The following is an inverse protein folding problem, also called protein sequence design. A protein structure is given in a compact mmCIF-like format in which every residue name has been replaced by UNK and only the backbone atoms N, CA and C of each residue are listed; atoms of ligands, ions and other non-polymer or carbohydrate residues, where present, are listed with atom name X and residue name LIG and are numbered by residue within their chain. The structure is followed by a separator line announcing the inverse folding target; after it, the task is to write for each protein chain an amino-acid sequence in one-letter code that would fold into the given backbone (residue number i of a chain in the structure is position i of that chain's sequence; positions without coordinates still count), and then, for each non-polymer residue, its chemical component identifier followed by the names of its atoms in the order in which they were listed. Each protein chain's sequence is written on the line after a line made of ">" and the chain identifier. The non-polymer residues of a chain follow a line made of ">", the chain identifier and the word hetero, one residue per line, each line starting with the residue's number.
data_IF_089326318599
#
_entry.id   IF_089326318599
#
_cell.length_a   1.000
_cell.length_b   1.000
_cell.length_c   1.000
_cell.angle_alpha   90.00
_cell.angle_beta   90.00
_cell.angle_gamma   90.00
#
_symmetry.space_group_name_H-M   'P 1'
#
loop_
_entity.id
_entity.type
_entity.pdbx_description
1 polymer ?
#
# COMPACT_ATOMS: atom_id res chain seq x y z
N UNK A 1 57.61 -13.14 -1.87
CA UNK A 1 56.38 -14.05 -1.19
C UNK A 1 55.05 -12.91 -1.74
N UNK A 2 54.26 -13.08 -2.82
CA UNK A 2 53.10 -12.24 -3.43
C UNK A 2 52.25 -12.65 -2.77
N UNK A 3 50.84 -12.03 -2.01
CA UNK A 3 49.58 -12.97 -1.75
C UNK A 3 48.87 -11.69 -1.08
N UNK A 4 48.56 -11.40 -1.73
CA UNK A 4 47.14 -10.37 -1.68
C UNK A 4 46.23 -10.33 -2.63
N UNK A 5 45.33 -11.17 -2.30
CA UNK A 5 44.25 -11.38 -3.17
C UNK A 5 43.84 -10.05 -2.50
N UNK A 6 43.32 -9.38 -3.59
CA UNK A 6 42.03 -8.44 -4.29
C UNK A 6 40.89 -9.23 -3.84
N UNK A 7 40.12 -9.07 -2.89
CA UNK A 7 39.09 -10.01 -2.37
C UNK A 7 38.10 -8.34 -3.22
N UNK A 8 37.61 -9.08 -4.49
CA UNK A 8 36.73 -8.17 -5.20
C UNK A 8 35.82 -8.52 -4.33
N UNK A 9 34.82 -7.40 -3.91
CA UNK A 9 33.57 -6.41 -3.46
C UNK A 9 32.80 -6.85 -5.19
N UNK A 10 31.91 -7.32 -4.79
CA UNK A 10 30.69 -7.99 -6.27
C UNK A 10 30.23 -6.45 -5.61
N UNK A 11 29.99 -5.49 -6.47
CA UNK A 11 29.42 -4.29 -6.32
C UNK A 11 27.71 -4.53 -5.77
N UNK A 12 27.28 -4.71 -4.82
CA UNK A 12 26.02 -4.22 -4.10
C UNK A 12 24.65 -3.54 -4.72
N UNK A 13 25.02 -2.58 -5.69
CA UNK A 13 24.59 -2.17 -6.52
C UNK A 13 24.02 -3.10 -8.16
N UNK A 14 24.54 -3.88 -8.16
CA UNK A 14 24.43 -4.81 -9.40
C UNK A 14 23.29 -6.11 -8.92
N UNK A 15 23.26 -6.16 -7.65
CA UNK A 15 22.70 -7.25 -6.89
C UNK A 15 21.25 -6.92 -6.42
N UNK A 16 21.16 -4.66 -6.39
CA UNK A 16 19.99 -4.28 -5.88
C UNK A 16 19.09 -3.98 -6.68
N UNK A 17 19.51 -3.91 -8.26
CA UNK A 17 18.78 -3.85 -9.41
C UNK A 17 18.32 -4.89 -9.93
N UNK A 18 18.71 -6.05 -9.92
CA UNK A 18 18.50 -7.20 -10.59
C UNK A 18 16.99 -8.16 -9.71
N UNK A 19 16.88 -7.77 -8.14
CA UNK A 19 16.44 -7.80 -7.50
C UNK A 19 14.67 -6.81 -7.98
N UNK A 20 14.38 -5.82 -7.60
CA UNK A 20 13.55 -4.40 -8.78
C UNK A 20 13.63 -5.68 -9.54
N UNK A 21 13.98 -5.52 -10.80
CA UNK A 21 13.43 -5.74 -12.11
C UNK A 21 12.84 -7.37 -11.87
N UNK A 22 13.26 -8.09 -11.10
CA UNK A 22 12.66 -9.44 -10.79
C UNK A 22 11.24 -8.85 -10.44
N UNK A 23 11.08 -8.14 -9.50
CA UNK A 23 9.52 -7.69 -8.72
C UNK A 23 9.02 -7.01 -10.05
N UNK A 24 9.52 -5.97 -10.62
CA UNK A 24 8.88 -5.54 -11.67
C UNK A 24 7.99 -6.60 -12.88
N UNK A 25 9.19 -7.51 -13.23
CA UNK A 25 8.77 -8.65 -14.08
C UNK A 25 7.21 -9.23 -13.40
N UNK A 26 7.84 -9.92 -12.44
CA UNK A 26 6.48 -10.88 -11.32
C UNK A 26 5.72 -10.06 -11.64
N UNK A 27 5.29 -8.15 -11.27
CA UNK A 27 4.55 -7.55 -11.15
C UNK A 27 3.56 -7.33 -12.49
N UNK A 28 4.04 -7.24 -13.44
CA UNK A 28 3.56 -7.22 -14.79
C UNK A 28 3.11 -9.02 -15.40
N UNK A 29 3.74 -9.72 -14.86
CA UNK A 29 2.82 -11.12 -14.97
C UNK A 29 1.73 -11.63 -14.26
N UNK A 30 1.85 -10.82 -13.23
CA UNK A 30 0.88 -11.24 -12.07
C UNK A 30 -0.32 -10.37 -13.10
N UNK A 31 -0.43 -8.76 -13.27
CA UNK A 31 -1.02 -7.92 -13.58
C UNK A 31 -1.72 -8.93 -15.32
N UNK A 32 -0.86 -8.91 -16.04
CA UNK A 32 -1.65 -9.84 -17.15
C UNK A 32 -1.99 -11.16 -17.19
N UNK A 33 -2.01 -11.84 -16.21
CA UNK A 33 -2.21 -13.01 -15.85
C UNK A 33 -3.85 -13.03 -15.03
N UNK A 34 -3.94 -12.24 -14.29
CA UNK A 34 -4.99 -11.94 -13.80
C UNK A 34 -5.92 -11.19 -14.40
N UNK A 35 -5.85 -9.70 -15.35
CA UNK A 35 -6.75 -9.57 -16.30
C UNK A 35 -7.33 -10.06 -17.40
N UNK A 36 -6.19 -11.24 -17.97
CA UNK A 36 -6.57 -12.32 -18.99
C UNK A 36 -7.81 -13.25 -18.62
N UNK A 37 -7.16 -14.21 -16.96
CA UNK A 37 -8.14 -14.65 -16.40
C UNK A 37 -9.51 -14.15 -16.57
N UNK A 38 -9.79 -12.79 -15.97
CA UNK A 38 -10.92 -12.03 -16.39
C UNK A 38 -11.88 -12.46 -17.62
N UNK A 39 -10.96 -11.13 -18.28
CA UNK A 39 -11.34 -11.38 -19.63
C UNK A 39 -11.84 -12.88 -20.64
N UNK A 40 -11.06 -14.01 -19.95
CA UNK A 40 -11.29 -15.32 -20.78
C UNK A 40 -12.44 -15.28 -20.08
N UNK A 41 -13.23 -15.09 -18.86
CA UNK A 41 -13.92 -15.74 -17.99
C UNK A 41 -15.32 -14.71 -18.59
N UNK A 42 -15.04 -13.61 -18.84
CA UNK A 42 -16.41 -12.56 -19.62
C UNK A 42 -16.64 -12.95 -21.00
N UNK A 43 -15.25 -13.35 -21.99
CA UNK A 43 -15.26 -13.93 -23.52
C UNK A 43 -16.39 -15.07 -23.36
N UNK A 44 -15.86 -15.90 -22.88
CA UNK A 44 -16.93 -17.27 -22.63
C UNK A 44 -18.26 -17.45 -22.53
N UNK A 45 -18.98 -16.36 -22.13
CA UNK A 45 -20.25 -16.20 -21.27
C UNK A 45 -21.10 -15.32 -21.52
N UNK A 46 -20.30 -14.21 -22.75
CA UNK A 46 -20.86 -12.76 -22.71
C UNK A 46 -20.82 -12.25 -24.33
N UNK A 47 -20.08 -12.86 -25.09
CA UNK A 47 -20.20 -13.09 -26.26
C UNK A 47 -18.98 -11.74 -26.90
N UNK A 48 -18.16 -12.34 -28.22
CA UNK A 48 -16.86 -10.94 -28.46
C UNK A 48 -16.88 -9.55 -28.62
N UNK A 49 -18.04 -9.20 -28.30
CA UNK A 49 -18.36 -8.00 -28.79
C UNK A 49 -17.28 -7.03 -26.99
N UNK A 50 -17.22 -8.51 -25.84
CA UNK A 50 -16.93 -7.98 -24.78
C UNK A 50 -15.18 -8.10 -24.56
N UNK A 51 -14.45 -8.03 -26.35
CA UNK A 51 -13.18 -7.50 -26.04
C UNK A 51 -12.40 -6.94 -26.21
N UNK A 52 -13.69 -5.65 -26.08
CA UNK A 52 -13.31 -4.70 -25.38
C UNK A 52 -12.22 -4.38 -23.86
N UNK A 53 -12.76 -5.50 -23.68
CA UNK A 53 -11.74 -5.70 -21.57
C UNK A 53 -10.74 -5.70 -22.23
N UNK A 54 -10.18 -6.65 -22.66
CA UNK A 54 -8.75 -6.90 -23.73
C UNK A 54 -8.39 -5.24 -24.08
N UNK A 55 -8.54 -4.89 -24.48
CA UNK A 55 -8.00 -3.36 -24.41
C UNK A 55 -7.86 -2.09 -23.32
N UNK A 56 -8.82 -2.46 -22.06
CA UNK A 56 -9.06 -1.62 -21.28
C UNK A 56 -7.26 -2.31 -20.25
N UNK A 57 -7.45 -3.83 -20.55
CA UNK A 57 -5.79 -4.44 -20.02
C UNK A 57 -4.70 -3.82 -20.50
N UNK A 58 -4.31 -3.16 -21.86
CA UNK A 58 -3.28 -3.06 -22.37
C UNK A 58 -3.21 -1.57 -22.05
N UNK A 59 -4.38 -0.91 -22.05
CA UNK A 59 -4.12 0.52 -21.47
C UNK A 59 -3.65 0.64 -20.05
N UNK A 60 -4.09 -0.57 -19.04
CA UNK A 60 -3.68 -0.74 -18.18
C UNK A 60 -2.13 -1.27 -17.95
N UNK A 61 -1.94 -1.74 -18.59
CA UNK A 61 -0.51 -2.49 -18.49
C UNK A 61 0.69 -1.56 -19.03
N UNK A 62 0.38 -0.66 -20.14
CA UNK A 62 0.38 0.00 -20.73
C UNK A 62 1.03 1.05 -19.81
N UNK A 63 0.11 1.96 -19.29
CA UNK A 63 0.09 2.80 -18.50
C UNK A 63 0.87 2.71 -17.24
N UNK A 64 1.01 1.42 -16.66
CA UNK A 64 1.90 1.13 -15.59
C UNK A 64 3.20 0.60 -16.35
N UNK A 65 3.23 0.38 -16.87
CA UNK A 65 5.03 0.92 -18.10
C UNK A 65 5.66 2.27 -17.99
N UNK A 66 4.70 3.26 -18.37
CA UNK A 66 4.98 4.15 -18.42
C UNK A 66 5.44 4.51 -16.90
N UNK A 67 4.39 4.59 -16.51
CA UNK A 67 4.64 5.34 -14.94
C UNK A 67 5.79 5.14 -13.98
N UNK A 68 6.12 3.00 -14.55
CA UNK A 68 7.47 2.65 -14.25
C UNK A 68 8.67 3.22 -14.81
N UNK A 69 8.68 3.55 -15.88
CA UNK A 69 9.30 4.50 -16.58
C UNK A 69 9.91 5.87 -16.32
N UNK A 70 9.02 6.44 -15.70
CA UNK A 70 8.97 8.10 -15.48
C UNK A 70 9.61 8.01 -13.89
N UNK A 71 9.28 6.94 -13.35
CA UNK A 71 9.79 6.69 -11.52
C UNK A 71 11.01 6.54 -12.21
N UNK A 72 11.31 5.22 -12.86
CA UNK A 72 13.07 5.23 -13.30
C UNK A 72 13.79 6.00 -13.52
N UNK A 73 13.07 7.12 -14.83
CA UNK A 73 13.39 8.48 -14.72
C UNK A 73 14.10 9.11 -13.95
N UNK A 74 13.15 10.13 -13.43
CA UNK A 74 13.07 10.87 -12.14
C UNK A 74 14.03 10.26 -10.87
N UNK A 75 14.05 8.74 -10.97
CA UNK A 75 15.44 8.54 -10.13
C UNK A 75 16.60 8.91 -10.45
N UNK A 76 17.08 8.39 -11.96
CA UNK A 76 18.16 8.69 -12.70
C UNK A 76 18.28 10.37 -12.54
N UNK A 77 17.61 11.31 -12.56
CA UNK A 77 17.53 12.74 -12.45
C UNK A 77 17.94 12.82 -11.61
N UNK A 78 17.17 12.67 -10.08
CA UNK A 78 17.89 12.65 -8.47
C UNK A 78 19.11 12.74 -8.24
N UNK A 79 19.55 10.99 -9.04
CA UNK A 79 21.09 10.56 -9.02
C UNK A 79 21.85 11.49 -9.38
N UNK A 80 21.75 12.18 -10.33
CA UNK A 80 22.58 13.20 -11.03
C UNK A 80 22.66 14.42 -10.58
N UNK A 81 22.05 15.13 -9.65
CA UNK A 81 22.01 16.14 -9.20
C UNK A 81 21.19 17.62 -9.79
N UNK A 82 20.74 17.07 -10.90
CA UNK A 82 20.08 18.04 -11.56
C UNK A 82 18.53 18.33 -10.48
N UNK A 83 18.86 19.33 -10.37
CA UNK A 83 17.34 20.17 -9.55
C UNK A 83 16.71 20.83 -10.71
N UNK A 84 15.99 20.01 -11.40
CA UNK A 84 14.99 20.58 -12.22
C UNK A 84 13.83 21.74 -11.90
N UNK A 85 14.87 22.90 -11.65
CA UNK A 85 13.93 24.06 -11.74
C UNK A 85 12.47 24.33 -13.05
N UNK A 86 11.73 23.11 -13.05
CA UNK A 86 10.85 23.55 -13.69
C UNK A 86 9.93 22.38 -13.72
N UNK A 87 9.00 22.09 -13.10
CA UNK A 87 7.74 21.96 -14.03
C UNK A 87 6.54 21.95 -13.27
N UNK A 88 5.66 22.51 -13.54
CA UNK A 88 4.27 23.46 -12.88
C UNK A 88 3.33 22.52 -12.40
N UNK A 89 4.51 20.88 -11.75
CA UNK A 89 3.98 19.93 -10.99
C UNK A 89 4.68 19.54 -9.56
N UNK A 90 5.91 20.40 -9.75
CA UNK A 90 6.82 20.27 -8.87
C UNK A 90 6.99 20.11 -7.35
N UNK A 91 5.50 20.03 -6.92
CA UNK A 91 5.73 19.50 -5.81
C UNK A 91 6.71 18.49 -5.73
N UNK A 92 7.84 18.12 -4.36
CA UNK A 92 8.44 16.86 -4.01
C UNK A 92 7.48 15.69 -4.07
N UNK A 93 7.72 14.86 -5.46
CA UNK A 93 6.69 13.89 -5.62
C UNK A 93 7.54 12.63 -4.90
N UNK A 94 7.07 12.00 -4.14
CA UNK A 94 7.39 11.10 -3.41
C UNK A 94 7.61 10.12 -4.50
N UNK A 95 8.21 8.80 -3.70
CA UNK A 95 9.07 7.27 -4.47
C UNK A 95 8.02 6.97 -4.47
N UNK A 96 6.98 7.14 -4.24
CA UNK A 96 5.18 6.32 -4.26
C UNK A 96 4.44 6.94 -5.24
N UNK A 97 4.63 8.21 -5.64
CA UNK A 97 4.03 9.00 -6.57
C UNK A 97 3.09 8.15 -7.83
N UNK A 98 3.94 7.45 -8.31
CA UNK A 98 3.32 6.54 -9.47
C UNK A 98 2.87 5.09 -8.93
N UNK A 99 2.67 4.96 -7.84
CA UNK A 99 2.31 3.53 -7.09
C UNK A 99 0.90 3.68 -7.13
N UNK A 100 0.81 4.76 -6.05
CA UNK A 100 -0.80 4.86 -6.06
C UNK A 100 -1.78 5.60 -7.04
N UNK A 101 -0.96 5.85 -8.10
CA UNK A 101 -1.77 6.03 -9.78
C UNK A 101 -1.72 4.81 -10.43
N UNK A 102 -0.85 3.84 -10.70
CA UNK A 102 -1.00 2.72 -10.79
C UNK A 102 -2.21 1.79 -9.94
N UNK A 103 -2.13 1.65 -9.31
CA UNK A 103 -3.21 0.81 -8.39
C UNK A 103 -4.49 1.38 -8.38
N UNK A 104 -4.59 2.74 -8.32
CA UNK A 104 -6.30 3.24 -8.61
C UNK A 104 -6.50 2.71 -9.93
N UNK A 105 -5.65 2.98 -11.23
CA UNK A 105 -6.06 2.68 -12.58
C UNK A 105 -6.51 1.20 -12.53
N UNK A 106 -5.38 0.06 -12.17
CA UNK A 106 -6.19 -1.47 -11.54
C UNK A 106 -7.38 -1.26 -11.21
N UNK A 107 -7.65 -0.70 -10.00
CA UNK A 107 -8.26 -1.14 -8.84
C UNK A 107 -10.05 -0.71 -9.91
N UNK A 108 -9.93 0.51 -10.46
CA UNK A 108 -11.06 1.39 -11.58
C UNK A 108 -11.46 0.16 -12.43
N UNK A 109 -10.35 -0.11 -13.35
CA UNK A 109 -10.06 -0.97 -14.37
C UNK A 109 -10.55 -2.75 -13.82
N UNK A 110 -10.34 -3.53 -12.53
CA UNK A 110 -10.62 -4.62 -11.83
C UNK A 110 -11.96 -4.67 -11.77
N UNK A 111 -12.47 -3.35 -11.18
CA UNK A 111 -13.97 -3.66 -10.09
C UNK A 111 -15.11 -4.01 -11.26
N UNK A 112 -15.31 -3.54 -12.72
CA UNK A 112 -16.29 -3.85 -13.02
C UNK A 112 -16.69 -4.95 -13.34
N UNK A 113 -14.86 -5.33 -14.14
CA UNK A 113 -14.84 -7.11 -14.49
C UNK A 113 -15.33 -7.91 -13.66
N UNK A 114 -14.65 -7.84 -12.19
CA UNK A 114 -15.29 -8.13 -10.96
C UNK A 114 -16.64 -8.20 -10.82
N UNK A 115 -17.39 -7.43 -10.40
CA UNK A 115 -19.29 -6.96 -10.27
C UNK A 115 -19.67 -7.92 -11.37
N UNK A 116 -19.26 -7.66 -12.93
CA UNK A 116 -19.54 -7.97 -13.85
C UNK A 116 -20.28 -10.06 -13.50
N UNK A 117 -19.02 -10.77 -13.23
CA UNK A 117 -18.47 -11.98 -12.65
C UNK A 117 -19.57 -12.49 -11.92
N UNK A 118 -19.59 -11.38 -10.30
CA UNK A 118 -20.34 -11.66 -9.21
C UNK A 118 -21.72 -11.53 -9.49
N UNK A 119 -22.51 -10.37 -10.40
CA UNK A 119 -23.69 -10.35 -10.18
C UNK A 119 -24.02 -11.04 -11.51
N UNK A 120 -23.53 -11.69 -12.53
CA UNK A 120 -24.23 -12.40 -13.49
C UNK A 120 -24.34 -13.77 -13.15
N UNK A 121 -25.59 -14.18 -13.56
CA UNK A 121 -25.94 -15.78 -13.03
C UNK A 121 -24.73 -16.73 -14.07
N UNK A 122 -23.42 -16.53 -14.10
CA UNK A 122 -22.38 -16.81 -15.27
C UNK A 122 -21.65 -17.68 -14.09
N UNK A 123 -22.03 -17.43 -13.16
CA UNK A 123 -20.80 -18.66 -11.85
C UNK A 123 -21.79 -20.16 -11.74
N UNK A 124 -22.91 -20.66 -12.01
CA UNK A 124 -23.39 -21.49 -12.19
C UNK A 124 -23.27 -22.10 -13.60
N UNK A 125 -22.93 -21.45 -14.71
CA UNK A 125 -21.71 -21.48 -16.14
C UNK A 125 -20.92 -22.10 -16.02
N UNK A 126 -20.07 -21.38 -15.54
CA UNK A 126 -18.57 -21.22 -15.03
C UNK A 126 -18.49 -23.26 -13.97
N UNK A 127 -18.85 -23.46 -13.62
CA UNK A 127 -18.68 -24.44 -12.53
C UNK A 127 -19.14 -26.03 -13.40
N UNK A 128 -19.54 -25.66 -14.74
CA UNK A 128 -19.92 -26.70 -15.60
C UNK A 128 -18.85 -26.81 -16.60
N UNK A 129 -18.28 -26.00 -17.37
CA UNK A 129 -17.95 -25.70 -18.87
C UNK A 129 -16.32 -25.66 -18.94
N UNK A 130 -15.54 -25.35 -17.90
CA UNK A 130 -13.93 -24.57 -17.81
C UNK A 130 -13.34 -25.09 -17.30
N UNK A 131 -12.06 -24.90 -17.53
CA UNK A 131 -10.49 -25.90 -16.80
C UNK A 131 -10.78 -24.69 -15.35
N UNK A 132 -10.51 -25.05 -14.37
CA UNK A 132 -10.23 -24.45 -13.20
C UNK A 132 -11.72 -23.43 -12.59
N UNK A 133 -12.89 -23.48 -13.46
CA UNK A 133 -13.90 -23.28 -12.62
C UNK A 133 -14.15 -21.85 -11.59
N UNK A 134 -14.68 -21.99 -10.51
CA UNK A 134 -15.25 -20.82 -9.52
C UNK A 134 -13.45 -21.17 -8.96
N UNK A 135 -12.64 -22.24 -8.88
CA UNK A 135 -11.23 -21.86 -8.30
C UNK A 135 -10.00 -21.14 -9.02
N UNK A 136 -10.13 -21.28 -10.30
CA UNK A 136 -9.57 -20.04 -10.86
C UNK A 136 -9.85 -18.77 -10.22
N UNK A 137 -11.30 -18.72 -10.43
CA UNK A 137 -11.90 -16.95 -10.21
C UNK A 137 -11.17 -16.73 -9.12
N UNK A 138 -11.67 -17.27 -7.75
CA UNK A 138 -11.08 -17.50 -6.45
C UNK A 138 -9.36 -17.35 -6.68
N UNK A 139 -8.46 -17.98 -7.44
CA UNK A 139 -6.84 -17.58 -7.30
C UNK A 139 -6.97 -16.41 -7.64
N UNK A 140 -7.53 -16.09 -9.23
CA UNK A 140 -7.57 -14.56 -9.75
C UNK A 140 -7.70 -13.22 -8.94
N UNK A 141 -8.93 -13.55 -7.80
CA UNK A 141 -9.18 -12.69 -6.70
C UNK A 141 -8.10 -12.23 -5.58
N UNK A 142 -7.13 -13.66 -5.77
CA UNK A 142 -6.30 -13.36 -4.24
C UNK A 142 -5.09 -12.99 -4.95
N UNK A 143 -4.76 -12.92 -6.21
CA UNK A 143 -3.73 -12.28 -7.00
C UNK A 143 -3.49 -10.80 -6.68
N UNK A 144 -4.44 -10.14 -6.05
CA UNK A 144 -4.59 -8.79 -5.86
C UNK A 144 -3.27 -8.84 -4.74
N UNK A 145 -3.20 -9.66 -3.71
CA UNK A 145 -2.16 -9.47 -2.63
C UNK A 145 -0.94 -9.51 -3.34
N UNK A 146 -0.44 -10.67 -4.25
CA UNK A 146 0.98 -10.75 -4.57
C UNK A 146 1.35 -9.56 -5.17
N UNK A 147 0.28 -9.36 -6.23
CA UNK A 147 0.33 -7.79 -7.20
C UNK A 147 1.03 -6.96 -6.52
N UNK A 148 -0.33 -6.39 -5.55
CA UNK A 148 0.25 -4.88 -4.23
C UNK A 148 1.93 -5.64 -3.44
N UNK A 149 1.90 -6.58 -3.04
CA UNK A 149 3.44 -6.77 -2.65
C UNK A 149 4.44 -6.69 -4.02
N UNK A 150 4.35 -7.16 -4.61
CA UNK A 150 4.93 -6.91 -6.16
C UNK A 150 5.55 -5.26 -6.05
N UNK A 151 4.55 -4.75 -6.71
CA UNK A 151 4.16 -3.31 -7.05
C UNK A 151 5.22 -2.61 -5.36
N UNK A 152 4.89 -2.69 -4.58
CA UNK A 152 5.60 -2.18 -3.14
C UNK A 152 7.04 -2.38 -3.48
N UNK A 153 7.81 -3.79 -3.57
CA UNK A 153 8.83 -4.13 -3.14
C UNK A 153 9.65 -3.99 -4.83
N UNK A 154 8.91 -3.61 -6.14
CA UNK A 154 9.48 -2.82 -7.02
C UNK A 154 10.02 -1.42 -6.87
N UNK A 155 9.36 -0.40 -5.89
CA UNK A 155 9.40 1.13 -5.98
C UNK A 155 10.52 0.73 -4.42
N UNK A 156 10.25 0.23 -3.80
CA UNK A 156 11.34 -0.12 -2.10
C UNK A 156 12.55 -0.56 -2.88
N UNK A 157 13.71 0.61 -2.61
CA UNK A 157 15.47 0.83 -2.94
C UNK A 157 15.71 -0.05 -1.49
N UNK A 158 15.61 0.99 -0.38
CA UNK A 158 16.30 0.53 0.83
C UNK A 158 15.66 -0.17 1.67
N UNK A 159 16.59 -1.97 1.71
CA UNK A 159 16.30 -2.60 2.12
C UNK A 159 16.08 -2.68 3.65
N UNK A 160 16.43 -1.27 4.40
CA UNK A 160 16.50 -1.15 5.79
C UNK A 160 15.71 0.38 6.39
N UNK A 161 15.34 1.06 5.39
CA UNK A 161 14.58 2.01 5.63
C UNK A 161 13.25 2.15 6.13
N UNK A 162 13.24 2.88 6.96
CA UNK A 162 11.87 3.02 8.03
C UNK A 162 10.78 3.31 7.13
N UNK A 163 10.59 3.58 5.58
CA UNK A 163 9.59 3.69 4.63
C UNK A 163 9.02 1.99 3.98
N UNK A 164 10.61 1.34 4.16
CA UNK A 164 10.11 -0.67 4.32
C UNK A 164 9.17 -0.87 4.87
N UNK A 165 9.71 -0.53 6.68
CA UNK A 165 8.91 -0.50 7.78
C UNK A 165 7.52 -0.40 7.67
N UNK A 166 7.64 0.66 7.43
CA UNK A 166 5.63 1.76 7.19
C UNK A 166 5.14 0.43 6.84
N UNK A 167 5.36 0.57 5.11
CA UNK A 167 5.01 0.14 3.92
C UNK A 167 4.41 -1.40 4.04
N UNK A 168 5.23 -2.43 4.40
CA UNK A 168 5.13 -3.40 4.83
C UNK A 168 4.11 -3.74 5.91
N UNK A 169 4.07 -2.84 7.01
CA UNK A 169 2.73 -2.88 8.28
C UNK A 169 1.72 -2.51 7.40
N UNK A 170 1.70 -1.34 6.91
CA UNK A 170 0.34 -0.87 5.87
C UNK A 170 -0.47 -2.59 4.77
N UNK A 171 0.94 -2.98 4.37
CA UNK A 171 0.90 -3.81 3.06
C UNK A 171 0.00 -5.49 4.16
N UNK A 172 0.74 -5.70 5.52
CA UNK A 172 0.15 -6.86 6.04
C UNK A 172 -0.86 -6.45 6.38
N UNK A 173 -1.94 -5.48 7.11
CA UNK A 173 -2.90 -4.71 7.03
C UNK A 173 -3.81 -5.15 6.49
N UNK A 174 -3.50 -4.81 5.09
CA UNK A 174 -4.42 -4.71 3.82
C UNK A 174 -4.60 -6.12 3.59
N UNK A 175 -3.67 -6.98 3.43
CA UNK A 175 -3.35 -8.03 3.04
C UNK A 175 -4.27 -9.32 3.94
N UNK A 176 -4.19 -8.77 5.41
CA UNK A 176 -5.40 -9.27 5.73
C UNK A 176 -6.76 -8.93 5.70
N UNK A 177 -7.11 -7.66 5.35
CA UNK A 177 -8.23 -7.36 5.55
C UNK A 177 -8.95 -7.41 3.36
N UNK A 178 -8.30 -7.94 2.62
CA UNK A 178 -7.95 -8.62 1.92
C UNK A 178 -8.46 -10.28 1.58
N UNK A 179 -7.99 -10.66 2.67
CA UNK A 179 -8.20 -12.26 3.05
C UNK A 179 -9.61 -12.19 3.68
N UNK A 180 -9.62 -11.22 4.40
CA UNK A 180 -11.25 -11.64 5.42
C UNK A 180 -12.11 -11.30 4.15
N UNK A 181 -12.27 -10.06 3.54
CA UNK A 181 -13.46 -9.42 2.50
C UNK A 181 -13.60 -11.30 1.56
N UNK A 182 -12.09 -11.93 1.32
CA UNK A 182 -12.47 -12.38 0.49
C UNK A 182 -13.22 -13.68 0.99
N UNK A 183 -12.48 -14.12 1.91
CA UNK A 183 -13.86 -15.39 3.17
C UNK A 183 -15.20 -14.84 2.86
N UNK A 184 -15.82 -13.91 2.88
CA UNK A 184 -16.95 -13.34 3.08
C UNK A 184 -17.59 -13.62 1.21
N UNK A 185 -16.47 -12.96 0.36
CA UNK A 185 -16.51 -13.39 -1.28
C UNK A 185 -16.96 -14.72 -1.41
N UNK A 186 -16.05 -15.38 -0.67
CA UNK A 186 -16.60 -17.03 -0.61
C UNK A 186 -18.32 -17.67 -0.49
N UNK A 187 -18.11 -17.23 0.97
CA UNK A 187 -19.80 -17.77 1.03
C UNK A 187 -20.84 -16.66 0.02
N UNK A 188 -20.36 -15.76 -0.45
CA UNK A 188 -21.53 -15.36 -1.52
C UNK A 188 -21.27 -16.18 -2.58
N UNK A 189 -20.05 -16.79 -3.10
CA UNK A 189 -19.99 -17.68 -4.32
C UNK A 189 -20.39 -19.38 -4.02
N UNK A 190 -20.36 -19.53 -2.23
CA UNK A 190 -21.47 -20.68 -2.65
C UNK A 190 -23.30 -20.73 -2.30
N UNK A 191 -23.49 -19.36 -2.37
CA UNK A 191 -24.56 -18.70 -2.26
C UNK A 191 -25.31 -18.70 -0.90
N UNK A 192 -24.14 -19.19 0.12
CA UNK A 192 -24.67 -19.18 1.77
C UNK A 192 -25.45 -17.77 2.22
N UNK A 193 -24.97 -16.72 1.39
CA UNK A 193 -25.62 -15.39 2.06
C UNK A 193 -27.24 -15.60 1.62
N UNK A 194 -27.98 -15.48 2.48
CA UNK A 194 -29.54 -15.50 2.01
C UNK A 194 -30.13 -13.34 1.76
N UNK A 195 -29.43 -13.12 2.32
CA UNK A 195 -30.38 -11.58 2.34
C UNK A 195 -29.54 -10.44 1.31
N UNK A 196 -29.97 -10.27 -0.02
CA UNK A 196 -29.58 -9.14 -1.20
C UNK A 196 -28.71 -7.90 -0.17
N UNK A 197 -29.08 -7.56 0.84
CA UNK A 197 -28.25 -6.51 1.32
C UNK A 197 -26.76 -6.85 1.77
N UNK A 198 -26.93 -8.14 2.51
CA UNK A 198 -25.87 -8.26 2.54
C UNK A 198 -24.56 -8.99 1.82
N UNK A 199 -25.22 -9.06 0.39
CA UNK A 199 -24.80 -9.50 -0.81
C UNK A 199 -23.58 -8.35 -1.42
N UNK A 200 -24.86 -7.01 -1.26
CA UNK A 200 -24.12 -5.87 -2.13
C UNK A 200 -22.89 -5.16 -1.20
N UNK A 201 -23.26 -5.71 0.60
CA UNK A 201 -22.60 -4.84 1.23
C UNK A 201 -21.35 -5.74 1.20
N UNK A 202 -21.17 -7.00 0.97
CA UNK A 202 -19.90 -7.68 0.96
C UNK A 202 -18.82 -7.45 -0.26
N UNK A 203 -19.47 -7.49 -1.03
CA UNK A 203 -19.10 -7.01 -2.82
C UNK A 203 -18.49 -5.37 -2.40
N UNK A 204 -19.30 -4.50 -1.68
CA UNK A 204 -18.84 -2.91 -1.56
C UNK A 204 -17.17 -3.35 -1.04
N UNK A 205 -17.98 -3.94 0.18
CA UNK A 205 -16.57 -3.94 1.47
C UNK A 205 -15.15 -4.62 1.09
N UNK A 206 -15.36 -5.44 -0.14
CA UNK A 206 -14.46 -5.99 -1.14
C UNK A 206 -13.28 -4.88 -1.92
N UNK A 207 -14.21 -4.60 -2.74
CA UNK A 207 -13.80 -3.05 -3.45
C UNK A 207 -13.01 -1.78 -2.36
N UNK A 208 -13.74 -1.61 -1.46
CA UNK A 208 -13.06 -0.57 -0.70
C UNK A 208 -11.92 -1.35 -0.40
N UNK A 209 -11.52 -2.62 0.22
CA UNK A 209 -10.39 -3.34 0.96
C UNK A 209 -9.13 -3.43 -0.75
N UNK A 210 -9.78 -3.73 -1.85
CA UNK A 210 -8.92 -3.02 -2.83
C UNK A 210 -8.42 -1.55 -3.17
N UNK A 211 -9.52 0.04 -2.58
CA UNK A 211 -9.35 0.62 -2.96
C UNK A 211 -8.64 1.43 -1.87
N UNK A 212 -8.37 1.09 -0.71
CA UNK A 212 -7.22 1.26 0.26
C UNK A 212 -5.60 1.51 0.46
N UNK A 213 -5.29 0.26 -0.62
CA UNK A 213 -4.09 0.98 -0.70
C UNK A 213 -3.70 2.34 -1.31
N UNK A 214 -4.91 2.61 -2.26
CA UNK A 214 -4.45 3.83 -2.75
C UNK A 214 -4.19 5.33 -2.07
N UNK A 215 -5.04 5.09 -0.49
CA UNK A 215 -5.15 6.19 0.65
C UNK A 215 -3.49 5.88 0.91
N UNK A 216 -3.42 4.62 1.21
CA UNK A 216 -2.10 5.19 2.29
C UNK A 216 -0.18 4.97 1.00
N UNK A 217 -1.00 4.31 -0.11
CA UNK A 217 0.54 4.73 -0.78
C UNK A 217 0.64 6.14 -1.63
N UNK A 218 -0.65 6.82 -1.77
CA UNK A 218 -0.58 8.18 -1.36
C UNK A 218 -0.04 9.07 -0.26
N UNK A 219 -0.52 8.47 0.85
CA UNK A 219 -0.03 9.12 2.10
C UNK A 219 1.72 9.11 2.32
N UNK A 220 2.41 7.43 1.83
CA UNK A 220 3.88 7.67 2.02
C UNK A 220 4.46 8.60 0.53
N UNK A 221 3.58 8.98 -0.13
CA UNK A 221 4.46 10.17 -1.01
C UNK A 221 4.08 11.26 -0.41
N UNK A 222 3.37 11.96 0.51
CA UNK A 222 3.04 13.37 1.19
C UNK A 222 4.15 13.54 2.77
N UNK A 223 4.65 14.02 2.14
CA UNK A 223 5.86 13.98 3.52
C UNK A 223 5.46 14.77 4.73
N UNK A 224 3.99 15.39 4.76
CA UNK A 224 3.63 16.51 5.70
C UNK A 224 2.52 15.37 6.66
N UNK A 225 2.80 15.24 7.57
CA UNK A 225 1.95 15.15 8.91
C UNK A 225 1.04 16.28 9.28
N UNK A 226 -0.37 16.15 8.16
CA UNK A 226 -1.50 17.12 8.81
C UNK A 226 -2.59 16.73 9.29
N UNK A 227 -3.04 17.31 10.50
CA UNK A 227 -3.77 16.88 11.24
C UNK A 227 -4.95 16.11 10.52
N UNK A 228 -5.43 16.48 9.43
CA UNK A 228 -6.48 15.97 8.28
C UNK A 228 -5.72 14.08 7.79
N UNK A 229 -4.76 13.99 8.07
CA UNK A 229 -4.27 12.95 7.24
C UNK A 229 -4.53 11.88 8.49
N UNK A 230 -4.26 12.18 10.06
CA UNK A 230 -4.32 11.43 11.12
C UNK A 230 -6.42 10.83 10.97
N UNK A 231 -6.93 11.75 10.56
CA UNK A 231 -8.42 11.36 10.23
C UNK A 231 -8.59 10.79 9.11
N UNK A 232 -7.82 10.50 7.99
CA UNK A 232 -8.24 10.03 7.06
C UNK A 232 -7.37 8.44 7.40
N UNK A 233 -6.56 8.42 7.70
CA UNK A 233 -5.98 7.10 8.29
C UNK A 233 -7.41 6.72 9.11
N UNK A 234 -7.50 6.89 10.30
CA UNK A 234 -8.81 6.26 10.98
C UNK A 234 -9.89 5.92 10.63
N UNK A 235 -10.18 6.81 9.56
CA UNK A 235 -11.15 6.59 8.72
C UNK A 235 -11.16 5.53 8.11
N UNK A 236 -10.07 5.24 7.09
CA UNK A 236 -9.67 3.99 6.06
C UNK A 236 -10.12 2.91 6.91
N UNK A 237 -9.00 2.61 8.16
CA UNK A 237 -9.80 1.93 9.34
C UNK A 237 -10.82 1.35 9.68
N UNK A 238 -11.61 2.43 9.95
CA UNK A 238 -12.91 2.53 10.43
C UNK A 238 -13.89 2.07 9.22
N UNK A 239 -13.91 2.49 8.31
CA UNK A 239 -14.41 2.13 6.86
C UNK A 239 -14.15 0.45 6.29
N UNK A 240 -13.18 -0.35 6.81
CA UNK A 240 -13.23 -1.43 5.99
C UNK A 240 -13.42 -2.46 7.38
N UNK A 241 -12.99 -2.32 8.46
CA UNK A 241 -12.91 -3.15 9.78
C UNK A 241 -14.26 -3.21 10.42
N UNK A 242 -15.01 -1.95 10.63
CA UNK A 242 -16.50 -2.18 11.09
C UNK A 242 -17.52 -2.80 9.95
N UNK A 243 -17.63 -2.88 8.79
CA UNK A 243 -18.25 -3.27 8.10
C UNK A 243 -18.23 -4.76 7.95
N UNK A 244 -16.88 -5.08 7.83
CA UNK A 244 -16.64 -6.51 7.77
C UNK A 244 -17.39 -6.82 9.12
N UNK A 245 -16.94 -5.98 10.79
CA UNK A 245 -17.61 -6.84 11.63
C UNK A 245 -18.72 -6.96 11.54
N UNK A 246 -19.17 -5.80 10.84
CA UNK A 246 -21.11 -5.93 11.18
C UNK A 246 -21.50 -7.15 10.45
N UNK A 247 -21.29 -7.53 8.94
CA UNK A 247 -21.77 -8.21 8.03
C UNK A 247 -21.21 -9.55 9.16
N UNK A 248 -20.28 -10.01 10.02
CA UNK A 248 -20.03 -11.25 10.81
C UNK A 248 -20.31 -11.15 11.27
N UNK A 249 -20.97 -10.12 11.80
CA UNK A 249 -21.81 -10.23 13.65
C UNK A 249 -23.72 -10.82 12.83
N UNK A 250 -23.71 -10.15 11.65
CA UNK A 250 -24.89 -10.61 11.17
C UNK A 250 -24.96 -12.34 11.21
N UNK A 251 -24.27 -12.71 10.41
CA UNK A 251 -23.68 -14.48 9.88
C UNK A 251 -23.91 -14.83 11.42
N UNK A 252 -22.86 -14.79 12.52
CA UNK A 252 -23.22 -15.04 13.53
C UNK A 252 -24.70 -15.29 14.68
N UNK A 253 -24.96 -13.96 14.40
CA UNK A 253 -25.90 -13.66 15.44
C UNK A 253 -27.65 -14.27 15.11
N UNK A 254 -27.68 -13.77 14.02
CA UNK A 254 -28.67 -14.04 13.03
C UNK A 254 -28.55 -15.27 12.78
N UNK A 255 -27.38 -15.53 11.64
CA UNK A 255 -27.85 -16.80 10.54
C UNK A 255 -27.04 -18.11 11.14
N UNK A 256 -26.49 -18.20 12.66
CA UNK A 256 -25.86 -19.55 13.56
C UNK A 256 -24.46 -19.22 12.71
N UNK A 257 -23.98 -19.02 12.14
CA UNK A 257 -22.78 -19.46 11.90
C UNK A 257 -21.74 -19.92 12.47
N UNK A 258 -20.37 -20.30 12.60
CA UNK A 258 -19.20 -20.47 13.67
C UNK A 258 -18.80 -18.87 13.55
N UNK A 259 -17.83 -18.43 14.41
CA UNK A 259 -17.64 -17.45 14.93
C UNK A 259 -15.87 -17.58 14.58
N UNK A 260 -15.84 -16.84 13.36
CA UNK A 260 -14.55 -16.78 12.60
C UNK A 260 -13.64 -15.81 13.33
N UNK A 261 -12.15 -16.82 13.09
CA UNK A 261 -11.07 -15.89 13.47
C UNK A 261 -11.01 -14.52 12.82
N UNK A 262 -11.53 -14.18 11.85
CA UNK A 262 -11.07 -12.93 11.51
C UNK A 262 -11.92 -11.72 12.17
N UNK A 263 -13.55 -12.41 12.68
CA UNK A 263 -14.00 -11.44 13.08
C UNK A 263 -13.49 -10.46 14.46
N UNK A 264 -12.45 -11.83 15.35
CA UNK A 264 -11.29 -11.14 16.69
C UNK A 264 -10.27 -10.08 15.84
N UNK A 265 -9.73 -10.71 14.71
CA UNK A 265 -8.83 -9.37 13.84
C UNK A 265 -9.56 -8.55 13.82
N UNK A 266 -11.09 -8.34 13.00
CA UNK A 266 -11.61 -6.87 13.34
C UNK A 266 -11.92 -5.78 14.01
N UNK A 267 -12.22 -6.41 15.29
CA UNK A 267 -12.16 -6.61 16.73
C UNK A 267 -10.83 -5.50 17.31
N UNK A 268 -9.87 -6.24 17.16
CA UNK A 268 -7.88 -5.99 17.41
C UNK A 268 -7.77 -4.47 16.63
N UNK A 269 -7.98 -4.56 15.24
CA UNK A 269 -7.53 -3.75 14.18
C UNK A 269 -8.51 -2.38 14.71
N UNK A 270 -9.68 -2.41 14.72
CA UNK A 270 -10.63 -1.45 15.16
C UNK A 270 -10.00 -0.61 16.72
N UNK A 271 -9.86 -1.65 17.67
CA UNK A 271 -9.41 -0.89 18.94
C UNK A 271 -7.82 -0.50 18.75
N UNK A 272 -6.55 -0.97 17.87
CA UNK A 272 -5.39 -0.54 17.85
C UNK A 272 -5.64 0.74 17.24
N UNK A 273 -6.83 0.76 15.98
CA UNK A 273 -6.85 2.36 15.11
C UNK A 273 -7.65 3.39 16.34
N UNK A 274 -8.43 2.90 17.29
CA UNK A 274 -8.77 3.87 18.23
C UNK A 274 -8.04 4.22 19.46
N UNK A 275 -7.30 3.61 20.02
CA UNK A 275 -5.82 3.80 20.32
C UNK A 275 -4.77 4.78 19.93
N UNK A 276 -4.32 4.52 18.48
CA UNK A 276 -3.64 5.13 17.57
C UNK A 276 -4.33 6.96 17.88
N UNK A 277 -5.59 6.81 17.32
CA UNK A 277 -6.39 8.28 17.47
C UNK A 277 -6.63 8.55 18.73
N UNK A 278 -6.44 8.14 19.69
CA UNK A 278 -6.59 8.54 21.03
C UNK A 278 -5.10 9.46 21.03
N UNK A 279 -4.04 8.45 20.97
CA UNK A 279 -2.68 8.86 21.50
C UNK A 279 -2.16 10.29 20.47
N UNK A 280 -2.21 9.77 18.83
CA UNK A 280 -2.47 11.05 17.97
C UNK A 280 -2.97 12.32 18.58
N UNK A 281 -4.54 12.43 19.05
CA UNK A 281 -5.10 13.77 19.86
C UNK A 281 -4.91 14.38 21.35
N UNK A 282 -4.20 13.23 21.85
CA UNK A 282 -3.11 13.57 23.30
C UNK A 282 -1.97 14.22 22.68
N UNK A 283 -0.85 14.14 21.74
CA UNK A 283 0.18 14.24 21.53
C UNK A 283 -0.27 16.14 20.96
N UNK A 284 -1.36 16.19 19.65
CA UNK A 284 -1.67 17.62 19.02
C UNK A 284 -2.06 18.44 20.16
N UNK A 285 -2.91 18.01 21.43
CA UNK A 285 -3.19 18.79 22.30
C UNK A 285 -2.52 19.35 23.46
N UNK A 286 -0.76 18.19 23.60
CA UNK A 286 0.21 18.56 23.97
C UNK A 286 0.77 19.66 23.53
N UNK A 287 1.52 19.88 22.45
CA UNK A 287 1.67 20.85 21.46
C UNK A 287 1.02 21.86 21.60
N UNK A 288 -0.30 22.18 21.24
CA UNK A 288 -1.33 23.29 21.59
C UNK A 288 -1.23 23.54 23.17
N UNK A 289 -1.20 22.91 24.03
CA UNK A 289 -0.74 23.47 25.21
C UNK A 289 0.73 24.28 25.70
N UNK A 290 1.47 23.47 24.96
CA UNK A 290 2.73 24.29 25.33
C UNK A 290 3.04 25.29 23.89
N UNK A 291 2.61 25.56 23.13
CA UNK A 291 1.91 26.94 21.89
C UNK A 291 1.18 27.53 23.35
N UNK A 292 0.23 27.85 23.80
CA UNK A 292 -0.69 28.53 24.96
C UNK A 292 -0.01 28.69 25.76
N UNK A 293 0.58 27.77 26.41
CA UNK A 293 1.77 28.10 27.69
C UNK A 293 3.12 29.28 27.17
N UNK A 294 3.59 29.79 25.65
CA UNK A 294 3.94 30.47 25.54
C UNK A 294 3.73 31.80 25.05
N UNK A 295 2.07 32.05 25.91
CA UNK A 295 1.85 33.46 25.77
C UNK A 295 2.56 34.75 26.85
N UNK A 296 3.53 34.39 27.24
CA UNK A 296 3.73 35.84 28.39
C UNK A 296 5.59 34.89 28.52
N UNK A 297 6.38 35.54 27.69
CA UNK A 297 7.24 36.11 27.62
C UNK A 297 8.17 35.99 26.13
N UNK A 298 8.80 36.70 24.96
CA UNK A 298 9.37 36.86 24.07
C UNK A 298 11.10 37.54 24.79
N UNK A 299 11.17 36.48 25.30
CA UNK A 299 12.72 36.81 26.14
C UNK A 299 13.65 35.49 26.10
N UNK A 300 14.95 35.26 26.07
CA UNK A 300 15.40 34.17 26.65
C UNK A 300 15.78 32.97 25.72
N UNK A 301 15.61 32.50 24.19
CA UNK A 301 16.59 31.46 23.89
C UNK A 301 17.12 32.27 22.96
N UNK A 302 18.51 32.54 23.05
CA UNK A 302 19.78 33.31 22.21
C UNK A 302 21.00 33.96 23.50
N UNK A 303 21.62 32.40 23.30
CA UNK A 303 23.33 32.23 23.62
C UNK A 303 22.98 30.90 23.85
N UNK A 304 23.76 29.74 23.08
CA UNK A 304 25.11 30.48 22.04
C UNK A 304 25.20 29.05 21.48
N UNK A 305 25.41 29.11 20.36
CA UNK A 305 26.28 28.57 19.07
C UNK A 305 25.98 29.32 17.70
N UNK A 306 26.82 30.48 17.54
CA UNK A 306 27.63 30.82 16.71
C UNK A 306 28.33 30.29 16.07
N UNK A 307 27.81 29.43 14.45
CA UNK A 307 28.23 28.93 13.44
C UNK A 307 28.59 29.72 12.82
N UNK A 308 29.89 30.88 13.30
CA UNK A 308 31.11 30.90 12.29
C UNK A 308 32.05 31.56 13.11
N UNK A 309 33.01 30.60 12.69
CA UNK A 309 34.35 30.43 12.85
C UNK A 309 34.90 29.39 12.20
N UNK A 310 35.44 29.81 10.97
CA UNK A 310 36.19 28.78 9.99
C UNK A 310 37.71 28.32 10.34
N UNK A 311 37.92 27.04 9.87
CA UNK A 311 39.30 26.36 9.58
C UNK A 311 39.70 25.58 10.50
N UNK A 312 40.17 24.39 9.44
CA UNK A 312 40.47 23.05 10.01
C UNK A 312 41.95 23.03 10.63
N UNK A 313 41.84 23.23 11.90
CA UNK A 313 44.00 23.03 12.50
C UNK A 313 43.49 23.15 14.30
N UNK A 314 43.90 21.97 14.87
CA UNK A 314 44.08 21.84 16.07
C UNK A 314 43.14 21.24 17.12
N UNK A 315 42.94 19.95 16.41
CA UNK A 315 43.25 18.21 17.71
C UNK A 315 44.42 18.55 18.89
N UNK A 316 44.42 19.13 19.67
CA UNK A 316 45.48 19.59 20.99
C UNK A 316 44.73 18.98 22.13
N UNK A 317 44.62 17.78 22.06
CA UNK A 317 45.14 17.14 24.06
C UNK A 317 44.61 17.83 25.43
N UNK A 318 43.27 17.36 25.76
CA UNK A 318 42.23 17.82 26.38
C UNK A 318 42.54 16.43 27.77
N UNK A 319 43.35 16.15 27.87
CA UNK A 319 44.15 15.20 28.85
C UNK A 319 45.41 15.77 29.91
N UNK A 320 45.21 16.80 31.17
CA UNK A 320 46.54 16.87 31.65
C UNK A 320 46.24 17.73 33.12
N UNK A 321 45.25 17.91 33.83
CA UNK A 321 45.99 18.70 34.97
C UNK A 321 44.57 17.23 35.92
N UNK A 322 45.87 16.85 36.61
CA UNK A 322 45.63 16.59 38.42
C UNK A 322 46.44 17.54 38.78
N UNK A 323 45.36 18.03 39.91
CA UNK A 323 45.18 18.33 41.18
C UNK A 323 47.04 18.44 41.78
N UNK A 324 47.56 19.29 42.12
CA UNK A 324 48.37 19.54 43.10
C UNK A 324 47.40 20.60 44.49
N UNK A 325 47.76 19.94 45.72
CA UNK A 325 47.32 20.27 46.88
C UNK A 325 48.49 19.53 47.90
#
# INVERSE_FOLDING_TARGET
>A
MTSGEFMQSTPLFVQRSSKNLFYKILCFLVLVLQGGMLDFYLIIFTDLYWCSWIATDLVVISGWAIFFMKNARSKRERACGFHQKSSIFGCNLGEFTFAYLAWLIYVIASTPKVVLVLETSILDLIALKVPFGITGFKITMLLCAPLLYCLINSIIEDPNGATRFHSQGCFMSTCLDILDSFTLVELLLKNEIPSIYLRYTVISVYFIALAVPVVWLYELTASEMNCRWVWARCFTGVLLNAPLLVVRCFLVFVYKTPISVFMFKNIFFLGCKCLELVEQCMSLRGVRRFARGRGSNPAQFSHCVSENDMCPHGYVNTLAVNTQS
#
